data_IF_718427701967
#
_entry.id   IF_718427701967
#
_cell.length_a   1.000
_cell.length_b   1.000
_cell.length_c   1.000
_cell.angle_alpha   90.00
_cell.angle_beta   90.00
_cell.angle_gamma   90.00
#
_symmetry.space_group_name_H-M   'P 1'
#
loop_
_entity.id
_entity.type
_entity.pdbx_description
1 polymer ?
#
# COMPACT_ATOMS: atom_id res chain seq x y z
N UNK A 1 41.97 4.43 -19.33
CA UNK A 1 43.03 4.09 -17.92
C UNK A 1 41.89 3.33 -17.04
N UNK A 2 42.60 2.00 -16.67
CA UNK A 2 41.77 1.05 -16.16
C UNK A 2 41.53 0.52 -14.76
N UNK A 3 40.91 0.93 -14.04
CA UNK A 3 40.57 0.63 -13.08
C UNK A 3 39.42 -1.15 -12.35
N UNK A 4 39.81 -2.06 -12.09
CA UNK A 4 39.08 -3.70 -11.55
C UNK A 4 38.24 -3.55 -11.02
N UNK A 5 36.81 -4.02 -11.13
CA UNK A 5 35.91 -4.99 -9.97
C UNK A 5 36.38 -5.37 -8.93
N UNK A 6 36.03 -5.30 -8.25
CA UNK A 6 36.30 -6.54 -7.21
C UNK A 6 34.92 -6.80 -6.03
N UNK A 7 34.39 -8.11 -6.38
CA UNK A 7 33.57 -9.30 -6.05
C UNK A 7 34.38 -9.24 -4.58
N UNK A 8 33.75 -9.37 -3.94
CA UNK A 8 34.11 -10.01 -2.42
C UNK A 8 32.82 -11.25 -1.91
N UNK A 9 32.75 -12.12 -1.22
CA UNK A 9 32.31 -13.51 -1.53
C UNK A 9 31.24 -13.83 0.32
N UNK A 10 30.56 -14.37 0.04
CA UNK A 10 29.84 -14.67 1.69
C UNK A 10 30.42 -15.91 2.43
N UNK A 11 30.44 -16.15 3.91
CA UNK A 11 30.38 -17.45 4.26
C UNK A 11 29.35 -17.60 4.86
N UNK A 12 28.91 -18.95 5.25
CA UNK A 12 27.70 -19.15 5.97
C UNK A 12 28.06 -19.78 6.94
N UNK A 13 26.93 -20.03 8.50
CA UNK A 13 26.78 -20.72 9.20
C UNK A 13 25.19 -20.60 9.86
N UNK A 14 24.41 -21.38 10.20
CA UNK A 14 24.69 -22.60 10.39
C UNK A 14 24.15 -23.01 12.04
N UNK A 15 23.09 -23.92 12.41
CA UNK A 15 22.69 -23.97 14.04
C UNK A 15 21.52 -23.73 14.32
N UNK A 16 20.52 -24.23 14.95
CA UNK A 16 20.55 -25.42 15.62
C UNK A 16 19.55 -25.82 16.43
N UNK A 17 18.97 -27.11 15.88
CA UNK A 17 17.73 -27.89 16.94
C UNK A 17 17.52 -27.97 17.77
N UNK A 18 16.08 -27.65 18.49
CA UNK A 18 15.79 -28.10 19.49
C UNK A 18 14.33 -28.78 19.73
N UNK A 19 13.95 -29.83 20.24
CA UNK A 19 12.76 -30.31 20.07
C UNK A 19 12.17 -31.09 21.73
N UNK A 20 10.64 -30.39 22.06
CA UNK A 20 10.75 -30.81 23.48
C UNK A 20 8.85 -31.49 23.28
N UNK A 21 8.77 -32.63 23.09
CA UNK A 21 7.63 -33.45 23.31
C UNK A 21 6.84 -33.60 24.70
N UNK A 22 5.63 -33.10 25.14
CA UNK A 22 4.82 -32.71 26.20
C UNK A 22 3.57 -33.58 25.95
N UNK A 23 3.34 -34.40 26.49
CA UNK A 23 2.16 -35.22 26.46
C UNK A 23 1.64 -35.60 27.76
N UNK A 24 0.38 -35.00 28.48
CA UNK A 24 -0.43 -34.87 29.87
C UNK A 24 -1.72 -35.13 29.30
N UNK A 25 -2.18 -36.61 29.43
CA UNK A 25 -3.71 -36.77 29.13
C UNK A 25 -4.01 -36.59 30.58
N UNK A 26 -5.20 -35.52 30.51
CA UNK A 26 -6.08 -35.43 31.71
C UNK A 26 -7.23 -35.89 30.57
N UNK A 27 -7.79 -37.40 31.65
CA UNK A 27 -9.44 -37.22 31.26
C UNK A 27 -10.41 -37.11 31.90
N UNK A 28 -11.03 -36.16 31.52
CA UNK A 28 -12.58 -35.72 31.86
C UNK A 28 -13.64 -36.19 30.47
N UNK A 29 -14.73 -36.82 31.04
CA UNK A 29 -15.45 -37.85 30.16
C UNK A 29 -17.02 -37.44 30.92
N UNK A 30 -18.25 -38.35 30.09
CA UNK A 30 -18.32 -37.69 28.43
C UNK A 30 -18.46 -36.41 27.88
N UNK A 31 -19.27 -36.07 26.77
CA UNK A 31 -20.77 -36.65 26.20
C UNK A 31 -20.61 -36.08 25.09
N UNK A 32 -21.79 -37.11 24.43
CA UNK A 32 -22.45 -36.69 23.13
C UNK A 32 -21.61 -36.20 21.70
N UNK A 33 -21.87 -36.74 20.88
CA UNK A 33 -21.02 -36.79 19.65
C UNK A 33 -21.77 -35.27 18.58
N UNK A 34 -21.28 -34.71 17.93
CA UNK A 34 -21.47 -33.49 17.07
C UNK A 34 -20.36 -33.88 15.96
N UNK A 35 -20.63 -34.14 14.79
CA UNK A 35 -19.70 -34.05 13.89
C UNK A 35 -19.48 -32.85 12.69
N UNK A 36 -18.51 -32.00 13.87
CA UNK A 36 -18.29 -30.48 13.51
C UNK A 36 -16.57 -30.55 12.27
N UNK A 37 -16.60 -30.28 11.16
CA UNK A 37 -15.20 -30.12 10.79
C UNK A 37 -14.72 -28.92 11.40
N UNK A 38 -13.91 -29.45 12.33
CA UNK A 38 -12.95 -28.28 12.66
C UNK A 38 -12.07 -27.93 12.24
N UNK A 39 -12.33 -26.79 11.01
CA UNK A 39 -11.53 -26.17 10.09
C UNK A 39 -10.19 -25.97 10.54
N UNK A 40 -9.12 -26.46 9.73
CA UNK A 40 -7.91 -26.11 10.11
C UNK A 40 -7.91 -24.20 9.62
N UNK A 41 -8.32 -23.77 11.05
CA UNK A 41 -7.74 -22.15 10.89
C UNK A 41 -5.91 -22.26 11.09
N UNK A 42 -5.53 -22.62 9.99
CA UNK A 42 -4.28 -21.92 9.80
C UNK A 42 -4.16 -20.21 9.94
N UNK A 43 -3.35 -20.11 11.41
CA UNK A 43 -3.72 -19.02 12.00
C UNK A 43 -2.99 -18.16 10.60
N UNK A 44 -2.90 -17.05 9.92
CA UNK A 44 -2.97 -16.43 9.03
C UNK A 44 -1.37 -14.96 9.90
N UNK A 45 -0.48 -15.99 10.19
CA UNK A 45 0.46 -15.35 10.28
C UNK A 45 0.83 -14.65 9.45
N UNK A 46 0.57 -13.09 9.35
CA UNK A 46 0.74 -12.12 8.66
C UNK A 46 1.91 -11.47 8.81
N UNK A 47 3.23 -11.95 8.54
CA UNK A 47 4.26 -11.61 8.60
C UNK A 47 4.34 -10.76 7.08
N UNK A 48 4.46 -9.65 7.38
CA UNK A 48 4.59 -8.80 5.82
C UNK A 48 4.40 -7.24 5.71
N UNK A 49 3.33 -7.43 6.20
CA UNK A 49 2.50 -5.97 6.00
C UNK A 49 3.12 -4.74 7.05
N UNK A 50 4.21 -3.87 5.95
CA UNK A 50 4.62 -2.94 6.18
C UNK A 50 3.79 -1.51 6.69
N UNK A 51 2.57 -1.62 6.69
CA UNK A 51 1.49 -0.71 6.06
C UNK A 51 1.12 0.20 7.73
N UNK A 52 1.34 1.57 7.34
CA UNK A 52 1.02 2.36 8.45
C UNK A 52 0.09 2.54 8.83
N UNK A 53 -0.99 2.98 7.97
CA UNK A 53 -2.43 2.95 7.56
C UNK A 53 -3.53 2.22 6.76
N UNK A 54 -4.13 2.05 7.01
CA UNK A 54 -5.23 1.11 6.09
C UNK A 54 -6.53 2.24 6.54
N UNK A 55 -7.07 2.56 5.41
CA UNK A 55 -7.95 3.33 5.65
C UNK A 55 -8.80 4.49 4.65
N UNK A 56 -9.71 5.20 4.62
CA UNK A 56 -10.04 5.60 3.35
C UNK A 56 -9.89 7.38 4.22
N UNK A 57 -9.40 8.28 2.75
CA UNK A 57 -8.63 9.08 2.23
C UNK A 57 -9.89 10.11 2.89
N UNK A 58 -8.91 11.08 4.12
CA UNK A 58 -9.76 11.58 5.25
C UNK A 58 -9.40 13.54 5.17
N UNK A 59 -10.02 14.24 5.51
CA UNK A 59 -9.34 15.37 6.58
C UNK A 59 -8.09 14.58 8.03
N UNK A 60 -8.54 13.81 9.05
CA UNK A 60 -7.87 13.01 9.83
C UNK A 60 -6.58 12.67 9.16
N UNK A 61 -6.50 12.10 7.74
CA UNK A 61 -5.37 11.31 7.44
C UNK A 61 -4.43 12.77 6.79
N UNK A 62 -5.26 13.36 5.96
CA UNK A 62 -4.33 14.38 5.57
C UNK A 62 -3.88 15.38 6.69
N UNK A 63 -4.71 15.81 8.03
CA UNK A 63 -3.63 16.31 9.10
C UNK A 63 -2.48 15.48 10.00
N UNK A 64 -2.31 14.16 9.57
CA UNK A 64 -1.38 13.57 10.16
C UNK A 64 -0.74 12.96 9.23
N UNK A 65 -0.67 13.05 7.52
CA UNK A 65 -0.13 12.94 6.52
C UNK A 65 1.54 12.90 7.15
N UNK A 66 2.08 14.02 7.88
CA UNK A 66 4.00 14.35 7.68
C UNK A 66 4.39 12.95 8.51
N UNK A 67 3.56 12.17 9.37
CA UNK A 67 3.47 10.80 10.35
C UNK A 67 4.10 9.80 9.25
N UNK A 68 3.43 9.50 8.14
CA UNK A 68 3.56 8.79 7.02
C UNK A 68 4.98 8.67 6.20
N UNK A 69 5.77 10.02 5.72
CA UNK A 69 6.75 10.12 4.89
C UNK A 69 7.52 8.69 4.84
N UNK A 70 7.96 8.26 4.04
CA UNK A 70 8.51 6.97 3.37
C UNK A 70 7.70 5.83 3.74
N UNK A 71 6.77 5.59 4.50
CA UNK A 71 5.97 4.83 4.44
C UNK A 71 5.23 4.32 3.76
N UNK A 72 4.61 3.08 3.63
CA UNK A 72 3.30 2.26 2.45
C UNK A 72 2.13 2.56 3.74
N UNK A 73 0.90 2.51 2.86
CA UNK A 73 -0.15 3.42 3.37
C UNK A 73 -1.27 2.33 1.86
N UNK A 74 -2.48 1.79 2.77
CA UNK A 74 -3.29 2.00 1.91
C UNK A 74 -4.51 2.78 1.81
N UNK A 75 -4.71 3.75 0.50
CA UNK A 75 -6.22 4.38 1.12
C UNK A 75 -7.14 4.08 0.29
N UNK A 76 -8.92 4.39 0.65
CA UNK A 76 -9.78 4.20 -0.28
C UNK A 76 -10.26 5.57 -0.67
N UNK A 77 -10.58 5.85 -1.90
CA UNK A 77 -11.09 7.04 -2.04
C UNK A 77 -11.95 6.96 -3.21
N UNK A 78 -12.84 8.24 -3.74
CA UNK A 78 -12.76 8.03 -5.13
C UNK A 78 -12.40 9.10 -5.82
N UNK A 79 -12.23 8.47 -7.05
CA UNK A 79 -11.60 9.74 -8.02
C UNK A 79 -11.46 10.85 -8.03
N UNK A 80 -11.18 11.88 -7.95
CA UNK A 80 -11.58 13.38 -7.98
C UNK A 80 -11.38 13.28 -9.57
N UNK A 81 -10.19 13.19 -10.12
CA UNK A 81 -9.81 13.56 -11.73
C UNK A 81 -8.44 12.28 -12.35
N UNK A 82 -8.62 11.77 -13.04
CA UNK A 82 -7.71 11.38 -14.20
C UNK A 82 -6.59 12.74 -15.01
N UNK A 83 -5.30 12.43 -14.37
CA UNK A 83 -4.20 13.11 -14.78
C UNK A 83 -3.44 12.96 -15.94
N UNK A 84 -3.17 11.65 -16.45
CA UNK A 84 -2.44 11.05 -16.97
C UNK A 84 -2.86 9.02 -17.00
N UNK A 85 -2.22 8.34 -17.99
CA UNK A 85 -2.07 6.78 -18.12
C UNK A 85 -1.83 6.15 -16.47
N UNK A 86 -0.62 7.09 -16.07
CA UNK A 86 -0.09 6.72 -14.83
C UNK A 86 -0.18 7.91 -13.62
N UNK A 87 -1.29 8.32 -14.00
CA UNK A 87 -1.54 9.75 -12.39
C UNK A 87 -2.67 9.84 -12.11
N UNK A 88 -3.63 10.02 -11.07
CA UNK A 88 -4.97 10.66 -10.54
C UNK A 88 -4.86 11.36 -9.50
N UNK A 89 -5.76 11.71 -9.27
CA UNK A 89 -6.03 12.44 -7.59
C UNK A 89 -7.18 11.86 -6.95
N UNK A 90 -6.97 11.77 -5.83
CA UNK A 90 -8.61 11.48 -5.00
C UNK A 90 -8.93 12.40 -4.22
N UNK A 91 -10.56 12.35 -4.06
CA UNK A 91 -11.37 12.72 -3.21
C UNK A 91 -11.54 13.04 -1.49
N UNK A 92 -11.49 13.71 -1.07
CA UNK A 92 -11.90 13.49 0.54
C UNK A 92 -13.08 12.74 0.71
N UNK A 93 -13.22 11.75 1.22
CA UNK A 93 -14.28 10.91 1.60
C UNK A 93 -15.63 11.33 2.78
N UNK A 94 -14.40 12.01 3.66
CA UNK A 94 -15.74 12.89 4.90
C UNK A 94 -15.99 14.42 4.35
N UNK A 95 -15.15 15.47 4.05
CA UNK A 95 -15.15 16.44 3.66
C UNK A 95 -14.34 16.73 2.37
N UNK A 96 -15.24 17.85 1.15
CA UNK A 96 -14.96 18.03 -0.03
C UNK A 96 -14.10 19.54 -0.15
N UNK A 97 -13.83 19.72 1.14
CA UNK A 97 -13.06 20.97 0.90
C UNK A 97 -11.30 20.76 1.28
N UNK A 98 -10.98 19.37 1.87
CA UNK A 98 -9.39 19.13 1.74
C UNK A 98 -9.17 18.97 -0.02
N UNK A 99 -7.92 19.12 0.17
CA UNK A 99 -7.37 19.70 -1.18
C UNK A 99 -7.01 17.82 -1.69
N UNK A 100 -7.54 17.82 -2.86
CA UNK A 100 -7.23 16.46 -3.31
C UNK A 100 -5.53 15.72 -3.46
N UNK A 101 -5.55 14.48 -2.78
CA UNK A 101 -4.36 14.29 -3.07
C UNK A 101 -3.78 13.74 -4.65
N UNK A 102 -2.61 14.03 -5.13
CA UNK A 102 -2.28 13.07 -6.18
C UNK A 102 -1.23 11.46 -5.86
N UNK A 103 -2.04 10.41 -7.34
CA UNK A 103 -1.47 9.48 -6.59
C UNK A 103 -0.80 9.37 -8.08
N UNK A 104 0.75 8.46 -8.25
CA UNK A 104 1.58 8.18 -9.26
C UNK A 104 1.65 6.99 -9.11
N UNK A 105 1.17 6.40 -10.46
CA UNK A 105 1.44 4.51 -10.45
C UNK A 105 1.94 4.24 -12.09
N UNK A 106 2.90 4.25 -12.14
CA UNK A 106 3.77 3.89 -13.44
C UNK A 106 3.01 2.75 -13.82
N UNK A 107 2.80 1.40 -12.62
CA UNK A 107 2.67 0.60 -13.64
C UNK A 107 1.05 -0.33 -13.02
N UNK A 108 0.42 0.82 -13.39
CA UNK A 108 -1.26 0.77 -12.83
C UNK A 108 -1.95 -0.35 -14.46
N UNK A 109 -1.95 -1.68 -14.22
CA UNK A 109 -2.49 -2.51 -15.02
C UNK A 109 -4.07 -2.40 -14.84
N UNK A 110 -5.02 -1.72 -13.83
CA UNK A 110 -6.03 -1.04 -13.70
C UNK A 110 -6.44 0.28 -14.30
N UNK A 111 -7.42 0.12 -15.17
CA UNK A 111 -8.40 1.21 -16.02
C UNK A 111 -8.89 2.18 -15.07
N UNK A 112 -8.38 3.19 -14.17
CA UNK A 112 -8.86 4.47 -13.46
C UNK A 112 -9.89 5.41 -13.92
N UNK A 113 -10.69 5.72 -13.57
CA UNK A 113 -11.57 6.51 -13.89
C UNK A 113 -12.06 7.75 -12.91
N UNK A 114 -12.90 9.09 -12.95
CA UNK A 114 -13.26 9.55 -12.25
C UNK A 114 -14.55 9.29 -12.03
N UNK A 115 -14.85 9.23 -10.37
CA UNK A 115 -15.86 9.17 -9.87
C UNK A 115 -16.67 7.44 -9.83
N UNK A 116 -15.24 6.81 -10.13
CA UNK A 116 -15.11 5.26 -9.46
C UNK A 116 -14.05 5.44 -8.01
N UNK A 117 -14.49 4.60 -7.16
CA UNK A 117 -14.11 4.45 -5.50
C UNK A 117 -12.66 3.40 -5.56
N UNK A 118 -11.79 3.72 -5.12
CA UNK A 118 -10.34 2.92 -5.60
C UNK A 118 -9.70 2.67 -4.11
N UNK A 119 -9.05 1.24 -4.07
CA UNK A 119 -8.07 1.06 -3.10
C UNK A 119 -6.64 1.26 -3.86
N UNK A 120 -5.88 2.07 -3.38
CA UNK A 120 -4.28 2.09 -3.40
C UNK A 120 -3.17 1.97 -2.42
N UNK A 121 -2.41 1.35 -2.63
CA UNK A 121 -1.68 0.82 -1.41
C UNK A 121 -0.17 1.39 -2.30
N UNK A 122 0.64 2.53 -1.32
CA UNK A 122 1.47 3.23 -1.76
C UNK A 122 2.37 3.68 -0.78
N UNK A 123 3.58 4.55 -1.07
CA UNK A 123 4.45 4.95 -0.13
C UNK A 123 3.87 6.58 0.09
N UNK A 124 3.93 6.68 0.71
CA UNK A 124 3.83 8.67 0.77
C UNK A 124 4.88 9.67 1.08
N UNK A 125 4.75 10.33 0.24
CA UNK A 125 6.41 11.04 0.02
C UNK A 125 5.62 12.99 0.53
N UNK A 126 6.14 13.59 1.08
CA UNK A 126 5.28 15.07 1.40
C UNK A 126 5.71 16.06 0.48
N UNK A 127 6.41 15.78 -0.40
CA UNK A 127 6.24 17.14 -1.71
C UNK A 127 7.14 16.93 -2.59
N UNK A 128 6.18 16.80 -3.59
CA UNK A 128 6.27 16.30 -5.13
C UNK A 128 7.18 17.37 -5.58
N UNK A 129 7.95 16.44 -6.44
CA UNK A 129 8.54 17.52 -7.80
C UNK A 129 8.43 16.97 -8.61
N UNK A 130 7.69 17.25 -10.06
CA UNK A 130 7.65 16.75 -11.26
C UNK A 130 9.28 15.94 -11.69
N UNK A 131 10.00 16.55 -12.19
CA UNK A 131 11.18 15.97 -12.62
C UNK A 131 12.03 15.29 -11.53
N UNK A 132 11.63 15.26 -10.38
CA UNK A 132 12.20 14.12 -9.85
C UNK A 132 11.01 12.86 -10.26
N UNK A 133 10.21 12.82 -9.82
CA UNK A 133 9.17 11.96 -10.11
C UNK A 133 9.46 11.08 -11.32
N UNK A 134 9.25 11.67 -12.49
CA UNK A 134 9.31 11.17 -13.74
C UNK A 134 10.65 11.04 -13.67
N UNK A 135 11.73 11.38 -12.91
CA UNK A 135 13.56 10.50 -13.22
C UNK A 135 13.20 9.33 -12.56
N UNK A 136 12.87 9.09 -11.48
CA UNK A 136 12.70 7.83 -10.33
C UNK A 136 11.71 6.91 -11.10
N UNK A 137 10.86 7.09 -11.82
CA UNK A 137 9.77 6.29 -12.30
C UNK A 137 9.48 5.84 -13.79
N UNK A 138 10.50 6.58 -14.96
CA UNK A 138 10.68 6.52 -15.92
C UNK A 138 9.36 6.98 -16.89
N UNK A 139 8.40 7.83 -16.04
CA UNK A 139 7.37 8.25 -16.95
C UNK A 139 7.51 9.35 -17.25
N UNK A 140 6.52 9.61 -18.28
CA UNK A 140 6.07 11.22 -19.07
C UNK A 140 4.79 11.70 -18.71
N UNK A 141 4.42 12.47 -17.72
CA UNK A 141 3.68 13.24 -17.03
C UNK A 141 3.29 14.58 -17.60
N UNK A 142 2.07 15.03 -17.42
CA UNK A 142 1.49 16.37 -17.89
C UNK A 142 1.71 17.37 -16.76
N UNK A 143 2.85 18.60 -17.25
CA UNK A 143 3.20 19.71 -16.04
C UNK A 143 1.80 20.68 -16.11
N UNK A 144 1.07 20.83 -17.00
CA UNK A 144 -0.28 21.57 -16.92
C UNK A 144 -1.09 20.80 -15.99
N UNK A 145 -1.24 19.31 -15.90
CA UNK A 145 -2.00 19.22 -14.97
C UNK A 145 -1.65 18.78 -13.56
N UNK A 146 -0.38 18.95 -13.59
CA UNK A 146 0.55 18.56 -12.20
C UNK A 146 1.12 20.24 -11.51
N UNK A 147 1.11 21.34 -12.01
CA UNK A 147 1.45 22.24 -11.51
C UNK A 147 0.88 22.38 -10.10
N UNK A 148 -0.22 22.05 -9.90
CA UNK A 148 -1.05 22.19 -8.80
C UNK A 148 -0.72 21.77 -7.57
N UNK A 149 0.20 20.74 -8.08
CA UNK A 149 0.40 19.21 -6.61
C UNK A 149 1.96 19.87 -6.42
N UNK A 150 2.81 20.95 -7.12
CA UNK A 150 4.01 21.23 -6.60
C UNK A 150 4.20 21.39 -5.40
N UNK A 151 5.29 20.56 -4.86
CA UNK A 151 5.62 20.74 -3.17
C UNK A 151 4.67 20.55 -1.93
N UNK A 152 3.80 19.48 -2.55
CA UNK A 152 2.46 18.55 -1.81
C UNK A 152 2.64 17.68 -1.26
N UNK A 153 2.01 17.17 -0.39
CA UNK A 153 2.18 15.46 -0.41
C UNK A 153 1.58 14.62 -1.26
N UNK A 154 2.24 13.26 -2.09
CA UNK A 154 1.66 12.68 -2.79
C UNK A 154 2.11 11.01 -2.31
N UNK A 155 1.12 10.03 -3.62
CA UNK A 155 1.27 8.62 -3.16
C UNK A 155 2.06 8.04 -4.28
N UNK A 156 3.18 7.27 -3.87
CA UNK A 156 3.63 6.57 -5.12
C UNK A 156 3.18 4.98 -5.41
N UNK A 157 1.88 4.56 -5.70
CA UNK A 157 1.21 3.54 -5.92
C UNK A 157 2.07 2.15 -6.42
N UNK A 158 2.19 1.28 -5.60
CA UNK A 158 2.43 0.03 -6.00
C UNK A 158 1.04 -1.00 -6.03
N UNK A 159 0.04 -0.38 -5.98
CA UNK A 159 -1.08 -1.40 -6.72
C UNK A 159 -1.93 -0.34 -6.21
N UNK A 160 -2.91 -0.96 -7.24
CA UNK A 160 -4.68 -0.16 -7.12
C UNK A 160 -5.47 -0.87 -7.84
N UNK A 161 -6.32 -0.77 -7.23
CA UNK A 161 -8.02 -1.87 -7.06
C UNK A 161 -8.86 -1.16 -7.44
N UNK A 162 -9.16 -1.07 -8.41
CA UNK A 162 -10.75 -0.20 -8.86
C UNK A 162 -11.91 -1.06 -8.78
N UNK A 163 -12.98 -0.18 -8.08
CA UNK A 163 -14.12 -0.93 -7.75
C UNK A 163 -15.28 -0.49 -9.43
N UNK A 164 -16.28 -0.95 -9.40
CA UNK A 164 -17.24 -0.09 -10.03
C UNK A 164 -17.55 0.89 -9.46
N UNK A 165 -18.16 2.49 -9.85
CA UNK A 165 -18.73 3.11 -9.38
C UNK A 165 -19.55 2.86 -8.40
N UNK A 166 -19.86 3.78 -7.24
CA UNK A 166 -20.57 3.64 -5.95
C UNK A 166 -22.18 3.85 -7.01
N UNK A 167 -22.67 3.43 -6.49
CA UNK A 167 -24.42 3.45 -7.14
C UNK A 167 -24.87 4.98 -6.36
N UNK A 168 -24.82 5.97 -6.30
CA UNK A 168 -25.67 6.80 -6.15
C UNK A 168 -26.79 7.69 -6.81
#
# INVERSE_FOLDING_TARGET
MAVPERSLRSPAAAGLLLASTGVLAGCGQDDSTGAGADASVGDVQQEGSTEAYDGPYTTRFAAEVQSYDGKTVALSADVNRVLGPAAFSLAGTDDTTIQPLLVVAPDADTEVRTDHTVAVTGTVHLSFDLAAVEQETGTDLDDGLLERFDGKPYLTAGRVEASAPADR
#
